data_IF_804944270291
#
_entry.id   IF_804944270291
#
_cell.length_a   1.000
_cell.length_b   1.000
_cell.length_c   1.000
_cell.angle_alpha   90.00
_cell.angle_beta   90.00
_cell.angle_gamma   90.00
#
_symmetry.space_group_name_H-M   'P 1'
#
loop_
_entity.id
_entity.type
_entity.pdbx_description
1 polymer ?
#
# COMPACT_ATOMS: atom_id res chain seq x y z
N UNK A 1 26.10 2.13 11.30
CA UNK A 1 24.22 2.51 11.62
C UNK A 1 24.34 3.44 10.44
N UNK A 2 24.82 4.23 10.15
CA UNK A 2 23.96 5.07 8.68
C UNK A 2 23.70 4.74 7.59
N UNK A 3 24.78 3.24 7.31
CA UNK A 3 24.35 3.05 6.26
C UNK A 3 23.29 1.96 5.77
N UNK A 4 22.91 1.19 6.40
CA UNK A 4 21.39 0.75 6.97
C UNK A 4 19.96 1.73 6.66
N UNK A 5 20.27 2.61 7.76
CA UNK A 5 19.13 3.69 7.72
C UNK A 5 19.09 4.67 6.34
N UNK A 6 20.16 4.81 5.64
CA UNK A 6 20.13 5.76 4.59
C UNK A 6 19.87 4.63 3.40
N UNK A 7 20.05 3.45 3.49
CA UNK A 7 19.99 2.30 2.64
C UNK A 7 18.60 2.09 2.60
N UNK A 8 17.88 2.50 3.73
CA UNK A 8 16.49 1.97 3.80
C UNK A 8 15.56 3.25 3.16
N UNK A 9 15.97 4.19 3.42
CA UNK A 9 15.08 6.02 3.12
C UNK A 9 15.12 5.59 2.26
N UNK A 10 16.38 5.24 0.87
CA UNK A 10 16.34 5.19 -0.51
C UNK A 10 15.50 4.38 -1.16
N UNK A 11 15.73 3.32 -0.29
CA UNK A 11 14.40 1.93 -1.01
C UNK A 11 12.95 2.61 -0.72
N UNK A 12 12.64 3.20 0.60
CA UNK A 12 11.07 3.89 0.37
C UNK A 12 10.79 5.05 -0.41
N UNK A 13 11.87 5.25 -0.39
CA UNK A 13 11.62 7.11 -1.31
C UNK A 13 11.35 6.86 -2.43
N UNK A 14 12.21 5.70 -3.24
CA UNK A 14 12.34 5.46 -4.28
C UNK A 14 10.88 4.32 -4.89
N UNK A 15 10.33 3.37 -3.69
CA UNK A 15 9.12 2.97 -3.69
C UNK A 15 8.23 3.56 -3.91
N UNK A 16 8.09 4.86 -2.66
CA UNK A 16 6.94 5.71 -3.04
C UNK A 16 6.89 6.55 -4.38
N UNK A 17 7.93 6.97 -5.10
CA UNK A 17 7.61 7.70 -6.52
C UNK A 17 7.54 6.89 -7.38
N UNK A 18 7.83 5.92 -7.59
CA UNK A 18 7.04 4.74 -8.49
C UNK A 18 5.74 4.51 -8.07
N UNK A 19 5.23 4.33 -6.84
CA UNK A 19 3.74 4.19 -6.54
C UNK A 19 3.19 5.42 -7.01
N UNK A 20 3.55 6.94 -6.74
CA UNK A 20 2.60 8.00 -6.87
C UNK A 20 3.04 8.02 -8.75
N UNK A 21 4.31 7.96 -9.01
CA UNK A 21 3.69 7.92 -10.49
C UNK A 21 2.75 6.78 -11.17
N UNK A 22 2.93 5.66 -10.83
CA UNK A 22 1.78 5.08 -11.28
C UNK A 22 0.62 5.46 -10.36
N UNK A 23 0.23 5.99 -9.70
CA UNK A 23 -1.10 6.22 -8.82
C UNK A 23 -1.81 7.56 -9.91
N UNK A 24 -0.68 8.74 -10.19
CA UNK A 24 -0.55 9.81 -11.05
C UNK A 24 -1.10 9.16 -12.63
N UNK A 25 -0.36 8.29 -13.02
CA UNK A 25 -0.85 8.08 -14.58
C UNK A 25 -2.52 7.29 -14.76
N UNK A 26 -2.83 6.43 -13.55
CA UNK A 26 -4.22 6.19 -13.57
C UNK A 26 -5.37 7.02 -13.20
N UNK A 27 -4.85 8.39 -12.05
CA UNK A 27 -6.02 9.45 -11.91
C UNK A 27 -6.45 10.45 -13.44
N UNK A 28 -5.13 10.44 -14.49
CA UNK A 28 -5.39 10.61 -15.55
C UNK A 28 -6.18 10.00 -16.72
N UNK A 29 -6.62 9.18 -16.08
CA UNK A 29 -7.16 8.31 -17.02
C UNK A 29 -8.80 8.01 -16.54
N UNK A 30 -8.75 8.08 -15.60
CA UNK A 30 -10.14 8.05 -14.72
C UNK A 30 -11.36 9.08 -15.11
N UNK A 31 -11.04 9.12 -16.38
CA UNK A 31 -12.59 9.84 -17.53
C UNK A 31 -13.41 9.03 -18.08
N UNK A 32 -14.13 7.72 -17.32
CA UNK A 32 -14.15 6.50 -17.20
C UNK A 32 -14.83 5.89 -15.86
N UNK A 33 -16.14 5.91 -15.49
CA UNK A 33 -15.77 5.68 -14.28
C UNK A 33 -16.72 4.40 -14.60
N UNK A 34 -16.00 3.14 -15.07
CA UNK A 34 -16.02 1.82 -15.08
C UNK A 34 -16.99 1.63 -16.85
N UNK A 35 -16.13 1.86 -17.74
CA UNK A 35 -16.33 -0.02 -18.28
C UNK A 35 -15.25 -0.43 -19.13
N UNK A 36 -14.51 -1.37 -18.90
CA UNK A 36 -14.05 -2.36 -19.55
C UNK A 36 -11.92 -1.98 -19.25
N UNK A 37 -11.80 -2.91 -18.04
CA UNK A 37 -10.94 -3.71 -18.32
C UNK A 37 -9.66 -3.57 -19.19
N UNK A 38 -8.35 -2.65 -18.66
CA UNK A 38 -7.40 -2.76 -18.53
C UNK A 38 -6.67 -2.74 -17.13
N UNK A 39 -7.35 -3.95 -16.31
CA UNK A 39 -6.71 -4.82 -14.81
C UNK A 39 -5.97 -5.68 -15.27
N UNK A 40 -4.25 -4.93 -16.11
CA UNK A 40 -2.88 -5.56 -15.56
C UNK A 40 -3.15 -5.79 -14.59
N UNK A 41 -3.29 -6.93 -13.59
CA UNK A 41 -3.02 -7.82 -12.79
C UNK A 41 -2.23 -9.09 -13.29
N UNK A 42 -1.10 -8.54 -13.70
CA UNK A 42 -0.34 -10.17 -14.34
C UNK A 42 -0.13 -11.18 -13.54
N UNK A 43 -0.24 -11.16 -11.93
CA UNK A 43 -0.37 -12.28 -11.24
C UNK A 43 -2.16 -12.59 -11.42
N UNK A 44 -3.07 -11.78 -11.67
CA UNK A 44 -4.73 -12.43 -11.73
C UNK A 44 -4.36 -13.07 -13.33
N UNK A 45 -4.04 -12.54 -14.41
CA UNK A 45 -3.84 -13.12 -15.47
C UNK A 45 -2.95 -14.57 -15.84
N UNK A 46 -2.06 -14.89 -14.91
CA UNK A 46 -1.89 -15.92 -14.83
C UNK A 46 -2.28 -16.77 -14.24
N UNK A 47 -2.60 -16.48 -12.86
CA UNK A 47 -3.15 -17.35 -11.80
C UNK A 47 -4.71 -18.02 -11.81
N UNK A 48 -5.47 -17.15 -12.76
CA UNK A 48 -6.62 -16.44 -12.73
C UNK A 48 -7.65 -16.42 -11.21
N UNK A 49 -6.63 -16.33 -9.96
CA UNK A 49 -7.15 -15.95 -8.86
C UNK A 49 -6.28 -14.25 -8.03
N UNK A 50 -7.39 -13.54 -8.09
CA UNK A 50 -6.59 -12.36 -7.17
C UNK A 50 -6.18 -12.38 -5.61
N UNK A 51 -4.95 -12.24 -5.89
CA UNK A 51 -4.29 -11.62 -4.76
C UNK A 51 -4.75 -10.94 -3.70
N UNK A 52 -4.13 -11.13 -2.41
CA UNK A 52 -4.60 -10.26 -0.80
C UNK A 52 -4.68 -8.70 -1.77
N UNK A 53 -4.19 -8.40 -2.35
CA UNK A 53 -3.65 -7.18 -3.02
C UNK A 53 -4.35 -6.58 -3.47
N UNK A 54 -4.96 -7.18 -4.96
CA UNK A 54 -6.06 -7.11 -5.90
C UNK A 54 -6.89 -5.70 -5.36
N UNK A 55 -7.49 -4.56 -6.19
CA UNK A 55 -7.84 -3.51 -6.06
C UNK A 55 -7.33 -2.37 -5.22
N UNK A 56 -6.18 -2.16 -4.44
CA UNK A 56 -5.97 -1.37 -3.71
C UNK A 56 -5.46 -0.45 -4.49
N UNK A 57 -4.84 -0.38 -5.46
CA UNK A 57 -5.00 0.87 -6.35
C UNK A 57 -6.07 1.90 -6.48
N UNK A 58 -7.03 0.48 -7.10
CA UNK A 58 -8.75 1.55 -6.68
C UNK A 58 -9.32 2.02 -5.56
N UNK A 59 -8.58 1.01 -4.78
CA UNK A 59 -9.16 1.83 -3.36
C UNK A 59 -8.34 3.25 -2.71
N UNK A 60 -7.04 2.83 -2.75
CA UNK A 60 -6.21 4.48 -3.24
C UNK A 60 -6.66 5.36 -3.80
N UNK A 61 -7.65 4.96 -5.22
CA UNK A 61 -7.91 6.10 -6.32
C UNK A 61 -9.33 6.62 -5.57
N UNK A 62 -10.19 5.70 -5.07
CA UNK A 62 -11.40 6.21 -4.11
C UNK A 62 -11.55 7.16 -3.25
N UNK A 63 -10.05 6.50 -2.41
CA UNK A 63 -9.63 7.75 -1.24
C UNK A 63 -9.42 8.98 -1.59
N UNK A 64 -9.01 9.01 -2.68
CA UNK A 64 -8.33 10.67 -3.56
C UNK A 64 -9.47 11.12 -4.02
N UNK A 65 -10.63 10.88 -4.03
CA UNK A 65 -12.01 11.22 -4.90
C UNK A 65 -12.66 11.23 -3.37
N UNK A 66 -12.34 11.18 -2.36
CA UNK A 66 -13.42 11.15 -1.12
C UNK A 66 -14.67 10.18 -1.09
N UNK A 67 -14.22 9.40 -1.80
CA UNK A 67 -15.06 7.86 -1.76
C UNK A 67 -14.49 6.06 -0.35
N UNK A 68 -14.56 6.90 0.40
CA UNK A 68 -14.56 6.33 1.60
C UNK A 68 -14.88 4.55 1.48
N UNK A 69 -16.37 4.63 1.44
CA UNK A 69 -16.78 3.52 1.49
C UNK A 69 -16.27 2.27 0.25
N UNK A 70 -16.18 3.05 -0.77
CA UNK A 70 -15.58 2.44 -2.24
C UNK A 70 -14.40 1.89 -1.99
N UNK A 71 -13.68 2.66 -1.47
CA UNK A 71 -11.93 2.39 -1.03
C UNK A 71 -12.33 1.25 -0.20
N UNK A 72 -13.08 1.00 0.81
CA UNK A 72 -13.15 -0.01 1.71
C UNK A 72 -14.12 -1.57 1.17
N UNK A 73 -14.67 -1.30 0.27
CA UNK A 73 -15.32 -2.58 -0.55
C UNK A 73 -14.35 -3.05 -1.52
N UNK A 74 -13.90 -1.80 -2.21
CA UNK A 74 -12.70 -2.12 -3.58
C UNK A 74 -11.78 -3.16 -2.25
N UNK A 75 -10.82 -2.72 -1.56
CA UNK A 75 -9.76 -3.71 -0.63
C UNK A 75 -9.52 -2.13 0.42
N UNK A 76 -9.39 -3.25 1.93
CA UNK A 76 -9.12 -2.32 2.93
C UNK A 76 -7.50 -2.20 3.04
N UNK A 77 -6.65 -2.96 2.33
CA UNK A 77 -5.52 -2.93 2.41
C UNK A 77 -5.37 -1.34 1.61
N UNK A 78 -5.91 -0.82 0.43
CA UNK A 78 -5.85 0.58 0.02
C UNK A 78 -5.88 1.54 0.61
N UNK A 79 -6.73 1.49 2.27
CA UNK A 79 -6.01 2.48 3.92
C UNK A 79 -4.86 2.33 3.87
N UNK A 80 -4.36 1.09 4.61
CA UNK A 80 -2.83 0.88 4.67
C UNK A 80 -1.58 1.41 3.50
N UNK A 81 -1.95 1.45 2.81
CA UNK A 81 -1.34 1.87 1.94
C UNK A 81 -1.16 3.35 1.33
N UNK A 82 -2.38 4.00 1.30
CA UNK A 82 -2.55 5.22 1.05
C UNK A 82 -1.61 6.16 2.21
N UNK A 83 -2.34 5.42 3.69
CA UNK A 83 -1.05 6.09 4.53
C UNK A 83 0.35 5.83 4.69
N UNK A 84 0.45 4.41 4.44
CA UNK A 84 2.73 4.54 4.07
C UNK A 84 2.88 5.64 3.23
N UNK A 85 2.01 5.71 1.83
CA UNK A 85 2.45 6.83 1.15
C UNK A 85 2.63 7.98 1.21
N UNK A 86 1.53 7.92 1.97
CA UNK A 86 1.64 9.49 2.36
C UNK A 86 2.39 9.90 3.54
N UNK A 87 2.35 9.09 5.02
CA UNK A 87 3.26 9.65 5.82
C UNK A 87 5.09 9.25 5.79
N UNK A 88 5.21 8.12 5.07
CA UNK A 88 6.83 8.01 4.63
C UNK A 88 7.87 8.66 3.93
N UNK A 89 6.94 9.21 2.93
CA UNK A 89 8.19 10.61 2.61
C UNK A 89 7.72 11.50 3.66
N UNK A 90 7.04 12.11 4.25
CA UNK A 90 6.53 12.87 4.85
C UNK A 90 7.66 13.16 6.30
N UNK A 91 7.82 12.14 6.58
CA UNK A 91 8.48 11.73 7.96
C UNK A 91 9.82 11.88 7.47
N UNK A 92 10.14 10.97 6.56
CA UNK A 92 11.80 10.71 5.71
C UNK A 92 12.56 12.13 5.69
N UNK A 93 11.46 13.22 5.19
CA UNK A 93 11.89 14.28 4.35
C UNK A 93 11.83 15.16 6.20
N UNK A 94 11.20 14.70 6.74
CA UNK A 94 11.12 15.64 8.22
C UNK A 94 12.80 15.39 9.23
N UNK A 95 13.31 14.05 9.00
CA UNK A 95 14.12 13.36 9.73
C UNK A 95 15.15 13.73 9.51
N UNK A 96 15.16 14.12 7.47
CA UNK A 96 16.16 14.44 6.54
C UNK A 96 16.66 16.17 7.33
N UNK A 97 15.50 16.83 7.20
CA UNK A 97 15.34 18.35 7.43
C UNK A 97 16.44 18.78 9.00
N UNK A 98 15.96 17.90 10.08
CA UNK A 98 15.87 18.02 11.32
C UNK A 98 16.95 17.65 12.02
N UNK A 99 17.86 16.51 10.72
CA UNK A 99 18.86 15.81 11.41
C UNK A 99 18.38 14.43 12.32
N UNK A 100 17.04 13.87 12.17
CA UNK A 100 17.05 12.94 13.09
C UNK A 100 16.82 11.73 12.59
N UNK A 101 16.53 10.79 13.51
CA UNK A 101 16.71 9.31 12.95
C UNK A 101 14.46 8.41 13.70
N UNK A 102 14.02 9.47 13.98
CA UNK A 102 12.79 9.00 14.18
C UNK A 102 11.91 8.48 13.81
N UNK A 103 12.13 8.08 12.65
CA UNK A 103 11.60 7.27 11.27
C UNK A 103 11.82 6.09 10.96
N UNK A 104 13.50 5.89 11.17
CA UNK A 104 14.17 4.51 11.05
C UNK A 104 14.31 3.83 12.57
N UNK A 105 13.77 4.61 14.08
CA UNK A 105 14.12 3.81 15.11
C UNK A 105 12.38 3.35 14.97
N UNK A 106 11.29 4.13 14.83
CA UNK A 106 9.82 3.78 14.56
C UNK A 106 9.92 2.61 13.37
N UNK A 107 10.53 2.45 12.59
CA UNK A 107 10.83 1.43 11.52
C UNK A 107 11.16 -0.03 12.00
N UNK A 108 11.95 0.17 12.76
CA UNK A 108 13.12 -1.19 13.16
C UNK A 108 11.83 -1.77 14.79
N UNK A 109 11.07 -0.52 15.58
CA UNK A 109 10.29 -0.80 16.50
C UNK A 109 9.21 -1.94 16.23
N UNK A 110 8.21 -0.81 14.75
CA UNK A 110 7.42 -2.11 14.21
C UNK A 110 7.72 -2.99 13.83
N UNK A 111 8.86 -3.37 13.17
CA UNK A 111 8.98 -4.50 12.36
C UNK A 111 9.08 -5.70 13.53
N UNK A 112 9.94 -5.09 14.57
CA UNK A 112 10.47 -6.43 15.94
C UNK A 112 9.15 -6.75 16.54
N UNK A 113 7.73 -5.33 16.68
CA UNK A 113 6.66 -5.56 16.95
C UNK A 113 5.77 -6.42 16.09
N UNK A 114 6.03 -6.36 14.79
CA UNK A 114 5.46 -7.37 13.24
C UNK A 114 6.18 -8.83 13.46
N UNK A 115 6.79 -8.81 13.99
CA UNK A 115 7.20 -10.24 14.32
C UNK A 115 7.66 -11.27 15.24
N UNK A 116 6.84 -10.60 16.62
CA UNK A 116 5.64 -11.29 17.30
C UNK A 116 5.11 -12.25 16.95
N UNK A 117 4.48 -13.36 17.08
CA UNK A 117 3.80 -14.20 17.08
C UNK A 117 2.51 -13.81 17.40
N UNK A 118 2.22 -13.27 18.19
CA UNK A 118 1.26 -12.57 19.11
C UNK A 118 0.54 -11.29 17.96
N UNK A 119 1.43 -10.54 17.41
CA UNK A 119 1.15 -9.56 16.29
C UNK A 119 1.01 -10.29 14.92
N UNK A 120 1.88 -10.92 14.47
CA UNK A 120 2.03 -11.63 12.98
C UNK A 120 0.52 -12.45 13.15
N UNK A 121 0.47 -13.41 13.86
CA UNK A 121 -0.75 -14.41 13.82
C UNK A 121 -2.21 -14.13 13.76
N UNK A 122 -2.33 -12.74 14.29
CA UNK A 122 -3.58 -11.93 13.95
C UNK A 122 -3.88 -11.13 12.66
N UNK A 123 -2.44 -10.46 12.04
CA UNK A 123 -2.66 -10.06 10.73
C UNK A 123 -2.33 -10.77 9.74
N UNK A 124 -1.53 -11.98 9.41
CA UNK A 124 -1.75 -12.85 8.75
C UNK A 124 -3.42 -13.75 8.50
N UNK A 125 -4.13 -13.72 9.60
CA UNK A 125 -5.40 -13.91 9.68
C UNK A 125 -6.21 -12.56 8.93
N UNK A 126 -6.02 -11.43 9.21
CA UNK A 126 -6.45 -10.77 8.70
C UNK A 126 -6.31 -10.58 6.74
N UNK A 127 -5.43 -11.04 6.67
CA UNK A 127 -4.62 -10.88 5.39
C UNK A 127 -5.54 -11.99 4.55
N UNK A 128 -5.55 -13.02 5.36
CA UNK A 128 -6.77 -13.82 4.83
C UNK A 128 -7.71 -14.02 4.55
N UNK A 129 -8.81 -12.99 5.43
CA UNK A 129 -9.86 -13.05 5.28
C UNK A 129 -9.91 -11.94 4.20
N UNK A 130 -9.37 -10.99 4.41
CA UNK A 130 -9.46 -9.82 2.47
C UNK A 130 -9.06 -10.95 1.77
N UNK A 131 -8.27 -11.55 1.67
CA UNK A 131 -8.39 -12.61 0.52
C UNK A 131 -9.39 -13.53 0.24
N UNK A 132 -9.99 -14.13 0.79
CA UNK A 132 -11.47 -14.57 1.03
C UNK A 132 -12.25 -13.84 0.23
N UNK A 133 -12.26 -12.67 0.99
CA UNK A 133 -13.48 -11.57 -0.09
C UNK A 133 -13.07 -11.35 -1.14
N UNK A 134 -11.67 -10.91 -1.73
CA UNK A 134 -11.27 -10.59 -2.82
C UNK A 134 -11.78 -11.77 -4.09
N UNK A 135 -11.45 -13.30 -3.83
CA UNK A 135 -12.13 -14.18 -4.07
C UNK A 135 -13.77 -14.45 -4.52
N UNK A 136 -14.71 -13.98 -3.43
CA UNK A 136 -15.57 -13.72 -3.23
C UNK A 136 -16.25 -12.60 -4.65
N UNK A 137 -15.42 -11.43 -4.22
CA UNK A 137 -16.17 -10.50 -5.24
C UNK A 137 -15.69 -11.02 -6.54
N UNK A 138 -14.74 -11.53 -6.84
CA UNK A 138 -13.93 -11.83 -8.08
C UNK A 138 -13.64 -10.13 -8.79
N UNK A 139 -13.03 -9.66 -7.67
CA UNK A 139 -12.34 -8.23 -7.83
C UNK A 139 -10.63 -8.74 -8.68
#
# INVERSE_FOLDING_TARGET
MAGSRNRLYMLLIGACLVGYLWLFINLNKETSIFPNEINVCLFKKISTIPCPSCGSTRSVLSLLHGRIEQAFLLNPIGFLLFLIMTASPIWICIDFLLKKDSFFIFYNKAEHILKQKLVAIPLIVLVLLNWIWNIYKDI
#
